data_IF_023422881128
#
_entry.id   IF_023422881128
#
_cell.length_a   1.000
_cell.length_b   1.000
_cell.length_c   1.000
_cell.angle_alpha   90.00
_cell.angle_beta   90.00
_cell.angle_gamma   90.00
#
_symmetry.space_group_name_H-M   'P 1'
#
loop_
_entity.id
_entity.type
_entity.pdbx_description
1 polymer ?
#
# COMPACT_ATOMS: atom_id res chain seq x y z
N UNK A 1 22.59 -13.21 6.42
CA UNK A 1 22.96 -12.31 7.75
C UNK A 1 21.90 -11.03 7.48
N UNK A 2 20.76 -10.70 8.39
CA UNK A 2 19.87 -9.78 8.72
C UNK A 2 21.37 -8.74 8.69
N UNK A 3 21.20 -7.23 8.75
CA UNK A 3 22.22 -6.21 8.80
C UNK A 3 22.14 -5.85 9.96
N UNK A 4 21.00 -5.71 11.32
CA UNK A 4 21.07 -5.97 12.81
C UNK A 4 22.44 -7.02 12.88
N UNK A 5 22.05 -7.90 12.71
CA UNK A 5 23.45 -9.59 13.33
C UNK A 5 24.57 -9.02 12.70
N UNK A 6 24.90 -8.77 11.37
CA UNK A 6 26.09 -7.48 10.92
C UNK A 6 26.55 -6.92 12.07
N UNK A 7 25.74 -6.08 12.18
CA UNK A 7 26.09 -4.65 12.91
C UNK A 7 26.75 -5.05 14.31
N UNK A 8 25.49 -6.40 14.77
CA UNK A 8 26.46 -7.38 16.03
C UNK A 8 27.63 -7.74 16.39
N UNK A 9 27.75 -8.46 15.07
CA UNK A 9 29.33 -9.18 15.16
C UNK A 9 30.33 -7.99 14.89
N UNK A 10 29.84 -6.50 14.44
CA UNK A 10 31.28 -5.71 14.45
C UNK A 10 31.01 -5.33 15.52
N UNK A 11 30.12 -5.30 16.72
CA UNK A 11 30.23 -4.53 18.18
C UNK A 11 30.94 -5.56 18.45
N UNK A 12 30.88 -6.66 18.79
CA UNK A 12 31.45 -7.89 19.55
C UNK A 12 33.22 -8.11 18.80
N UNK A 13 33.44 -7.35 17.77
CA UNK A 13 35.02 -7.39 17.33
C UNK A 13 35.34 -6.14 17.81
N UNK A 14 34.66 -5.08 17.79
CA UNK A 14 35.42 -3.74 18.58
C UNK A 14 35.01 -3.90 20.12
N UNK A 15 34.69 -4.60 20.49
CA UNK A 15 35.06 -5.17 22.17
C UNK A 15 35.95 -5.86 22.10
N UNK A 16 36.58 -6.85 21.00
CA UNK A 16 37.43 -7.68 21.01
C UNK A 16 38.67 -7.01 21.49
N UNK A 17 38.92 -5.95 20.26
CA UNK A 17 39.41 -4.74 20.08
C UNK A 17 40.59 -4.00 21.10
N UNK A 18 39.12 -3.83 22.00
CA UNK A 18 39.16 -2.99 22.95
C UNK A 18 39.61 -3.62 24.35
N UNK A 19 39.69 -4.92 24.23
CA UNK A 19 40.15 -5.95 25.51
C UNK A 19 41.73 -5.54 25.35
N UNK A 20 41.63 -6.13 23.92
CA UNK A 20 43.67 -5.93 23.36
C UNK A 20 44.18 -4.66 23.76
N UNK A 21 43.47 -3.40 23.07
CA UNK A 21 43.86 -2.09 23.73
C UNK A 21 44.37 -1.59 24.63
N UNK A 22 43.99 -2.60 26.35
CA UNK A 22 44.23 -2.61 27.38
C UNK A 22 45.55 -2.86 27.92
N UNK A 23 46.22 -3.62 26.83
CA UNK A 23 47.82 -3.76 27.18
C UNK A 23 48.78 -2.89 26.96
N UNK A 24 48.09 -1.96 25.52
CA UNK A 24 49.05 -1.18 24.48
C UNK A 24 48.63 0.24 25.53
N UNK A 25 47.97 0.52 26.45
CA UNK A 25 47.93 1.54 27.67
C UNK A 25 48.05 3.26 26.58
N UNK A 26 47.47 2.84 25.76
CA UNK A 26 46.87 4.01 24.31
C UNK A 26 45.78 4.79 24.74
N UNK A 27 45.65 5.85 25.01
CA UNK A 27 44.38 6.82 25.45
C UNK A 27 43.58 7.09 24.33
N UNK A 28 44.38 7.42 23.27
CA UNK A 28 43.80 7.97 21.74
C UNK A 28 42.91 6.37 21.14
N UNK A 29 43.33 5.33 21.07
CA UNK A 29 43.02 4.29 20.37
C UNK A 29 42.15 3.94 21.16
N UNK A 30 42.45 4.01 22.83
CA UNK A 30 41.01 3.58 23.33
C UNK A 30 39.63 4.47 23.41
N UNK A 31 39.90 5.68 23.17
CA UNK A 31 38.86 6.51 22.89
C UNK A 31 38.18 6.51 21.58
N UNK A 32 39.04 5.98 20.67
CA UNK A 32 38.52 5.75 19.27
C UNK A 32 37.54 4.42 18.66
N UNK A 33 37.66 3.31 19.89
CA UNK A 33 37.37 1.92 19.98
C UNK A 33 35.95 2.19 20.42
N UNK A 34 35.98 3.41 21.71
CA UNK A 34 34.81 3.68 22.54
C UNK A 34 33.43 4.53 21.27
N UNK A 35 34.18 5.38 20.79
CA UNK A 35 33.69 6.39 19.91
C UNK A 35 32.85 5.49 18.29
N UNK A 36 33.48 4.09 17.92
CA UNK A 36 33.23 3.24 17.00
C UNK A 36 32.07 2.08 18.01
N UNK A 37 32.65 2.03 18.85
CA UNK A 37 31.31 1.03 19.72
C UNK A 37 30.19 2.02 19.54
N UNK A 38 30.08 3.46 20.11
CA UNK A 38 29.08 4.27 20.57
C UNK A 38 28.44 4.21 19.13
N UNK A 39 29.12 4.56 17.78
CA UNK A 39 28.58 4.54 16.57
C UNK A 39 27.80 3.16 15.90
N UNK A 40 28.39 2.29 16.31
CA UNK A 40 27.57 0.67 15.91
C UNK A 40 26.80 0.54 16.86
N UNK A 41 26.55 0.91 18.11
CA UNK A 41 25.28 1.09 19.17
C UNK A 41 24.17 2.01 18.13
N UNK A 42 24.51 3.00 17.65
CA UNK A 42 23.43 3.93 17.14
C UNK A 42 22.87 3.59 16.08
N UNK A 43 24.17 2.97 15.00
CA UNK A 43 23.61 2.25 14.15
C UNK A 43 22.78 1.39 13.94
N UNK A 44 22.57 0.41 14.80
CA UNK A 44 21.69 -0.57 15.49
C UNK A 44 20.55 -0.34 16.14
N UNK A 45 20.38 0.72 16.54
CA UNK A 45 18.96 1.22 16.86
C UNK A 45 18.44 1.81 15.57
N UNK A 46 19.10 2.44 15.01
CA UNK A 46 18.43 3.25 13.59
C UNK A 46 18.29 2.02 12.37
N UNK A 47 18.78 1.12 12.30
CA UNK A 47 19.15 -0.22 11.92
C UNK A 47 17.35 -0.99 11.70
N UNK A 48 17.17 -1.34 13.43
CA UNK A 48 15.55 -1.80 13.76
C UNK A 48 14.59 -0.52 13.59
N UNK A 49 14.75 0.25 13.96
CA UNK A 49 13.91 1.29 13.68
C UNK A 49 13.02 1.38 11.70
N UNK A 50 14.30 1.23 11.19
CA UNK A 50 14.43 1.37 10.05
C UNK A 50 13.13 0.46 9.15
N UNK A 51 13.78 -1.09 9.75
CA UNK A 51 13.19 -2.68 9.86
C UNK A 51 11.55 -2.32 10.52
N UNK A 52 11.17 -1.88 11.35
CA UNK A 52 10.07 -1.86 11.85
C UNK A 52 8.71 -0.68 10.64
N UNK A 53 9.82 -0.44 10.26
CA UNK A 53 9.32 1.49 9.75
C UNK A 53 8.68 0.22 8.15
N UNK A 54 9.64 -0.61 7.87
CA UNK A 54 9.88 -0.85 6.63
C UNK A 54 9.00 -2.52 6.63
N UNK A 55 8.60 -3.09 8.02
CA UNK A 55 7.54 -4.26 8.30
C UNK A 55 6.05 -3.26 8.14
N UNK A 56 5.81 -1.97 8.36
CA UNK A 56 5.00 -1.52 8.31
C UNK A 56 4.17 -0.84 7.01
N UNK A 57 5.30 -0.56 6.07
CA UNK A 57 4.89 -0.02 4.49
C UNK A 57 4.52 -1.11 3.82
N UNK A 58 5.02 -2.62 4.10
CA UNK A 58 5.19 -3.89 3.56
C UNK A 58 3.96 -4.31 3.73
N UNK A 59 3.98 -3.87 4.91
CA UNK A 59 2.00 -4.18 5.13
C UNK A 59 0.72 -3.63 4.84
N UNK A 60 1.08 -2.04 4.81
CA UNK A 60 0.54 -1.43 4.09
C UNK A 60 0.00 -1.21 2.54
N UNK A 61 0.89 -1.78 1.93
CA UNK A 61 1.29 -1.59 0.46
C UNK A 61 0.44 -3.24 0.13
N UNK A 62 0.88 -4.19 1.03
CA UNK A 62 -0.58 -5.74 0.50
C UNK A 62 -1.89 -4.79 1.03
N UNK A 63 -2.31 -4.09 2.07
CA UNK A 63 -3.70 -3.77 2.20
C UNK A 63 -3.77 -2.70 0.79
N UNK A 64 -3.27 -2.28 0.76
CA UNK A 64 -3.59 -1.07 -0.18
C UNK A 64 -3.91 -1.74 -1.88
N UNK A 65 -2.84 -2.50 -2.10
CA UNK A 65 -2.86 -3.66 -3.39
C UNK A 65 -4.42 -4.74 -3.54
N UNK A 66 -4.79 -5.05 -2.11
CA UNK A 66 -5.88 -5.99 -1.56
C UNK A 66 -7.19 -4.65 -2.29
N UNK A 67 -7.42 -3.79 -1.70
CA UNK A 67 -8.17 -2.96 -2.14
C UNK A 67 -8.10 -2.89 -3.49
N UNK A 68 -6.96 -1.99 -4.04
CA UNK A 68 -7.24 -2.20 -5.69
C UNK A 68 -7.59 -3.03 -6.41
N UNK A 69 -6.52 -4.25 -6.39
CA UNK A 69 -7.25 -6.05 -6.52
C UNK A 69 -9.15 -5.69 -6.62
N UNK A 70 -10.05 -5.48 -5.25
CA UNK A 70 -10.88 -5.63 -4.98
C UNK A 70 -11.82 -4.58 -5.97
N UNK A 71 -10.73 -3.62 -6.19
CA UNK A 71 -11.68 -2.26 -7.37
C UNK A 71 -11.55 -2.62 -8.75
N UNK A 72 -10.58 -3.59 -8.69
CA UNK A 72 -9.94 -4.31 -9.93
C UNK A 72 -11.07 -5.30 -10.64
N UNK A 73 -11.83 -6.18 -9.92
CA UNK A 73 -12.21 -7.14 -9.95
C UNK A 73 -13.61 -6.58 -10.08
N UNK A 74 -13.96 -6.17 -11.18
CA UNK A 74 -15.69 -5.47 -11.29
C UNK A 74 -16.01 -4.18 -11.78
N UNK A 75 -14.15 -3.46 -12.86
CA UNK A 75 -14.32 -2.71 -13.44
C UNK A 75 -15.54 -3.19 -14.52
N UNK A 76 -16.46 -1.73 -14.48
CA UNK A 76 -17.73 -2.51 -15.56
C UNK A 76 -17.00 -1.73 -17.04
N UNK A 77 -17.52 -2.34 -18.04
CA UNK A 77 -17.50 -1.47 -19.46
C UNK A 77 -18.28 -0.70 -19.88
N UNK A 78 -17.84 0.64 -20.28
CA UNK A 78 -19.37 1.63 -20.06
C UNK A 78 -19.55 1.04 -22.58
N UNK A 79 -21.24 1.06 -22.37
CA UNK A 79 -21.41 0.49 -23.25
C UNK A 79 -23.23 1.33 -23.34
N UNK A 80 -23.14 2.11 -24.43
CA UNK A 80 -24.25 3.02 -24.91
C UNK A 80 -24.45 4.32 -23.42
N UNK A 81 -23.53 4.67 -23.21
CA UNK A 81 -23.81 5.54 -21.73
C UNK A 81 -23.78 4.58 -20.70
N UNK A 82 -24.33 3.78 -20.41
CA UNK A 82 -24.13 2.34 -19.04
C UNK A 82 -23.46 2.20 -19.30
N UNK A 83 -22.87 1.49 -18.17
CA UNK A 83 -22.26 0.25 -17.10
C UNK A 83 -22.16 -1.48 -17.42
N UNK A 84 -21.70 -1.89 -18.08
CA UNK A 84 -21.91 -3.14 -18.14
C UNK A 84 -20.90 -4.27 -17.28
N UNK A 85 -20.96 -4.65 -16.45
CA UNK A 85 -19.99 -6.15 -16.08
C UNK A 85 -20.05 -7.77 -16.25
N UNK A 86 -18.70 -7.68 -16.42
CA UNK A 86 -18.05 -8.75 -16.96
C UNK A 86 -19.14 -9.93 -16.16
N UNK A 87 -19.63 -10.92 -16.53
CA UNK A 87 -20.99 -12.24 -16.11
C UNK A 87 -22.12 -11.49 -15.63
N UNK A 88 -22.53 -10.40 -15.84
CA UNK A 88 -23.62 -9.93 -15.54
C UNK A 88 -24.40 -9.24 -16.76
N UNK A 89 -25.89 -10.14 -16.49
CA UNK A 89 -26.95 -9.60 -17.58
C UNK A 89 -27.41 -8.57 -17.24
N UNK A 90 -26.99 -6.73 -17.50
CA UNK A 90 -27.77 -5.65 -17.12
C UNK A 90 -26.88 -4.58 -17.65
N UNK A 91 -27.85 -3.36 -17.74
CA UNK A 91 -27.05 -2.32 -17.68
C UNK A 91 -27.16 -1.64 -16.35
N UNK A 92 -26.00 -1.02 -16.32
CA UNK A 92 -25.77 -0.27 -14.59
C UNK A 92 -25.50 0.93 -14.89
N UNK A 93 -26.16 2.03 -13.77
CA UNK A 93 -25.63 3.58 -14.08
C UNK A 93 -24.51 3.78 -13.94
N UNK A 94 -23.59 4.50 -14.68
CA UNK A 94 -22.35 5.22 -14.78
C UNK A 94 -22.08 6.22 -13.41
N UNK A 95 -23.57 7.07 -13.08
CA UNK A 95 -23.41 8.15 -12.43
C UNK A 95 -23.05 7.57 -10.72
N UNK A 96 -24.19 6.64 -10.43
CA UNK A 96 -24.08 5.97 -9.28
C UNK A 96 -22.83 5.19 -8.70
N UNK A 97 -22.15 4.74 -9.80
CA UNK A 97 -21.01 3.61 -9.86
C UNK A 97 -19.96 4.59 -9.67
N UNK A 98 -19.68 5.94 -10.12
CA UNK A 98 -18.30 6.65 -9.91
C UNK A 98 -18.51 7.34 -9.10
N UNK A 99 -19.47 8.17 -8.38
CA UNK A 99 -19.90 9.02 -7.54
C UNK A 99 -19.70 8.42 -6.58
N UNK A 100 -20.02 6.93 -6.27
CA UNK A 100 -21.06 6.74 -4.86
C UNK A 100 -20.74 4.58 -4.33
N UNK A 101 -19.93 4.08 -5.40
CA UNK A 101 -19.82 2.96 -5.69
C UNK A 101 -20.70 1.92 -5.67
N UNK A 102 -21.81 2.19 -6.25
CA UNK A 102 -22.93 1.59 -5.98
C UNK A 102 -23.42 1.04 -7.23
N UNK A 103 -23.62 -0.54 -7.33
CA UNK A 103 -24.10 -1.40 -8.12
C UNK A 103 -25.45 -1.48 -8.56
N UNK A 104 -26.04 0.02 -9.13
CA UNK A 104 -27.62 0.24 -9.60
C UNK A 104 -27.98 -0.08 -10.87
N UNK A 105 -28.60 -1.56 -10.54
CA UNK A 105 -29.17 -1.57 -12.61
C UNK A 105 -30.20 -0.62 -12.68
N UNK A 106 -30.07 -0.35 -14.08
CA UNK A 106 -30.79 0.58 -14.84
C UNK A 106 -31.87 -0.13 -15.23
N UNK A 107 -33.54 0.25 -15.39
CA UNK A 107 -34.72 -0.30 -15.62
C UNK A 107 -35.07 0.26 -16.98
N UNK A 108 -35.59 -0.29 -17.96
CA UNK A 108 -36.10 -0.05 -19.49
C UNK A 108 -37.30 0.14 -19.16
N UNK A 109 -37.29 2.14 -19.92
CA UNK A 109 -38.36 2.99 -19.81
C UNK A 109 -38.98 2.27 -20.73
N UNK A 110 -40.38 2.41 -20.79
CA UNK A 110 -41.76 2.12 -21.31
C UNK A 110 -42.82 2.99 -21.93
N UNK A 111 -43.42 2.98 -22.68
CA UNK A 111 -44.24 4.28 -23.69
C UNK A 111 -43.24 5.85 -24.16
N UNK A 112 -44.29 6.46 -23.93
CA UNK A 112 -43.39 7.96 -24.05
C UNK A 112 -42.31 8.31 -23.56
N UNK A 113 -41.74 7.39 -22.65
CA UNK A 113 -40.81 8.09 -21.92
C UNK A 113 -39.41 7.43 -22.46
N UNK A 114 -39.28 6.85 -23.83
CA UNK A 114 -38.30 6.36 -24.52
C UNK A 114 -37.79 7.68 -24.99
N UNK A 115 -38.69 8.37 -25.18
CA UNK A 115 -38.01 9.90 -26.18
C UNK A 115 -36.86 10.17 -25.29
N UNK A 116 -36.44 9.91 -24.08
CA UNK A 116 -35.36 10.81 -23.10
C UNK A 116 -34.31 10.00 -22.96
N UNK A 117 -34.11 8.66 -23.53
CA UNK A 117 -33.78 7.01 -23.25
C UNK A 117 -34.38 5.69 -22.98
N UNK A 118 -33.73 4.71 -23.70
CA UNK A 118 -34.05 3.34 -23.56
C UNK A 118 -33.97 3.03 -21.84
N UNK A 119 -33.24 3.32 -21.35
CA UNK A 119 -32.87 3.29 -19.80
C UNK A 119 -32.88 4.17 -19.16
N UNK A 120 -33.48 3.99 -17.39
CA UNK A 120 -33.61 4.65 -16.65
C UNK A 120 -32.73 4.02 -15.45
N UNK A 121 -32.12 5.15 -14.49
CA UNK A 121 -31.36 4.84 -12.75
C UNK A 121 -32.89 5.10 -11.69
N UNK A 122 -33.29 4.07 -11.04
CA UNK A 122 -34.08 4.41 -10.20
C UNK A 122 -33.61 4.96 -9.08
N UNK A 123 -32.09 5.44 -8.56
CA UNK A 123 -31.56 5.72 -7.41
C UNK A 123 -31.20 7.28 -7.79
N UNK A 124 -30.42 7.68 -9.02
CA UNK A 124 -30.26 9.11 -9.46
C UNK A 124 -31.22 9.51 -10.60
N UNK A 125 -32.17 9.44 -11.05
CA UNK A 125 -33.24 9.41 -11.94
C UNK A 125 -32.86 9.88 -13.45
N UNK A 126 -31.42 9.66 -13.71
CA UNK A 126 -30.51 9.68 -14.90
C UNK A 126 -31.28 8.52 -16.03
N UNK A 127 -31.56 9.08 -17.26
CA UNK A 127 -31.70 8.40 -18.29
C UNK A 127 -30.35 8.26 -19.43
N UNK A 128 -30.04 6.93 -19.47
CA UNK A 128 -29.31 6.13 -20.49
C UNK A 128 -29.71 5.46 -22.14
N UNK A 129 -28.90 5.52 -22.92
CA UNK A 129 -29.14 5.01 -24.18
C UNK A 129 -30.08 6.05 -25.43
N UNK A 130 -29.75 7.01 -25.60
CA UNK A 130 -30.69 8.37 -26.13
C UNK A 130 -30.01 7.47 -28.07
#
# INVERSE_FOLDING_TARGET
MDVISAIQASIESAKKLRELSKKLQDAEFSMALADLNNSLADAKLEAAGLKEQLAAQKELNLQLSEKLAQRETGKPVCEDGSYVFEGESGNFCTGCWDAKGMKIRLTEEKGAFRAFGKWSCPSCQQCFGQ
#
